data_IF_621180959589
#
_entry.id   IF_621180959589
#
_cell.length_a   1.000
_cell.length_b   1.000
_cell.length_c   1.000
_cell.angle_alpha   90.00
_cell.angle_beta   90.00
_cell.angle_gamma   90.00
#
_symmetry.space_group_name_H-M   'P 1'
#
loop_
_entity.id
_entity.type
_entity.pdbx_description
1 polymer ?
#
# COMPACT_ATOMS: atom_id res chain seq x y z
N UNK A 1 -3.78 38.04 58.36
CA UNK A 1 -4.18 36.67 57.26
C UNK A 1 -3.70 36.79 55.81
N UNK A 2 -2.80 36.42 55.66
CA UNK A 2 -1.88 36.75 54.32
C UNK A 2 -2.68 35.69 53.49
N UNK A 3 -3.20 35.76 52.20
CA UNK A 3 -3.59 34.96 51.31
C UNK A 3 -2.53 34.97 50.18
N UNK A 4 -1.72 33.38 50.35
CA UNK A 4 -0.88 33.11 49.07
C UNK A 4 -1.50 32.18 48.22
N UNK A 5 -1.05 33.45 46.98
CA UNK A 5 -2.17 32.85 45.97
C UNK A 5 -1.44 31.71 44.87
N UNK A 6 -0.70 30.69 45.00
CA UNK A 6 0.01 30.06 44.40
C UNK A 6 -0.47 30.08 42.96
N UNK A 7 0.55 30.50 41.92
CA UNK A 7 0.18 30.74 40.09
C UNK A 7 0.66 29.25 39.98
N UNK A 8 -0.17 28.30 39.53
CA UNK A 8 0.24 27.12 38.80
C UNK A 8 0.74 27.64 37.43
N UNK A 9 1.78 27.61 36.66
CA UNK A 9 2.11 28.03 35.84
C UNK A 9 1.83 26.41 34.95
N UNK A 10 1.16 25.70 34.02
CA UNK A 10 1.18 24.77 33.39
C UNK A 10 2.58 25.22 32.35
N UNK A 11 2.88 24.23 32.19
CA UNK A 11 4.03 24.14 31.00
C UNK A 11 3.15 23.65 29.92
N UNK A 12 3.03 23.89 29.05
CA UNK A 12 2.38 23.02 27.50
C UNK A 12 3.80 23.31 26.81
N UNK A 13 4.78 21.85 26.90
CA UNK A 13 5.66 21.04 26.10
C UNK A 13 5.04 21.12 24.63
N UNK A 14 5.35 21.92 23.15
CA UNK A 14 5.12 21.64 22.06
C UNK A 14 5.82 20.46 21.88
N UNK A 15 4.24 19.76 21.32
CA UNK A 15 4.04 18.63 20.59
C UNK A 15 4.61 18.66 19.30
N UNK A 16 5.66 18.22 19.10
CA UNK A 16 6.21 18.27 17.58
C UNK A 16 6.01 16.83 16.93
N UNK A 17 4.94 17.50 16.58
CA UNK A 17 4.18 16.50 15.21
C UNK A 17 5.21 16.41 14.11
N UNK A 18 6.14 15.09 14.35
CA UNK A 18 7.32 14.85 12.93
C UNK A 18 6.22 15.50 11.46
N UNK A 19 7.48 15.93 10.31
CA UNK A 19 6.72 16.47 8.84
C UNK A 19 6.67 14.72 8.39
N UNK A 20 5.58 14.67 7.49
CA UNK A 20 5.33 13.92 6.83
C UNK A 20 6.83 14.04 5.42
N UNK A 21 7.34 12.67 5.32
CA UNK A 21 8.08 12.72 4.17
C UNK A 21 7.67 12.97 2.90
N UNK A 22 8.06 13.91 2.02
CA UNK A 22 7.38 14.51 0.35
C UNK A 22 8.12 13.27 -0.60
N UNK A 23 7.01 13.07 -1.08
CA UNK A 23 7.69 11.69 -2.39
C UNK A 23 6.60 12.21 -3.51
N UNK A 24 7.16 11.40 -4.54
CA UNK A 24 6.70 12.14 -6.06
C UNK A 24 5.07 11.60 -6.19
N UNK A 25 4.83 11.47 -7.46
CA UNK A 25 3.42 10.86 -8.11
C UNK A 25 3.99 9.30 -8.17
N UNK A 26 5.35 8.97 -8.61
CA UNK A 26 5.78 7.72 -8.68
C UNK A 26 6.75 7.64 -8.25
N UNK A 27 7.22 6.62 -7.50
CA UNK A 27 8.41 6.03 -6.92
C UNK A 27 8.90 4.71 -7.08
N UNK A 28 10.22 4.42 -6.66
CA UNK A 28 10.30 2.85 -7.04
C UNK A 28 10.37 2.32 -5.49
N UNK A 29 9.72 1.26 -6.00
CA UNK A 29 9.62 0.46 -4.21
C UNK A 29 10.10 -0.75 -4.83
N UNK A 30 10.86 -1.64 -3.42
CA UNK A 30 11.52 -2.93 -3.66
C UNK A 30 10.58 -4.01 -2.74
N UNK A 31 10.41 -4.65 -3.02
CA UNK A 31 9.64 -6.16 -2.56
C UNK A 31 10.73 -7.23 -2.40
N UNK A 32 11.18 -6.90 -0.92
CA UNK A 32 11.64 -8.11 -0.71
C UNK A 32 11.56 -9.84 -0.51
N UNK A 33 10.30 -9.52 -0.28
CA UNK A 33 9.69 -11.39 -0.18
C UNK A 33 9.17 -11.51 -1.15
N UNK A 34 9.36 -10.41 -2.49
CA UNK A 34 8.95 -10.76 -3.77
C UNK A 34 10.10 -10.53 -4.66
N UNK A 35 11.01 -12.06 -4.45
CA UNK A 35 12.31 -12.30 -5.07
C UNK A 35 13.20 -10.60 -5.00
N UNK A 36 13.20 -9.53 -4.10
CA UNK A 36 13.42 -8.32 -4.37
C UNK A 36 13.42 -7.90 -5.30
N UNK A 37 12.34 -7.79 -5.94
CA UNK A 37 12.05 -7.14 -7.39
C UNK A 37 11.93 -5.82 -6.97
N UNK A 38 12.06 -4.42 -7.76
CA UNK A 38 12.34 -2.99 -7.87
C UNK A 38 11.17 -2.94 -8.38
N UNK A 39 9.88 -2.40 -7.97
CA UNK A 39 8.78 -1.95 -9.36
C UNK A 39 8.55 -0.39 -9.02
N UNK A 40 7.90 -0.01 -10.47
CA UNK A 40 7.72 1.20 -10.41
C UNK A 40 6.32 1.36 -9.70
N UNK A 41 5.85 2.38 -8.56
CA UNK A 41 4.81 2.54 -7.68
C UNK A 41 4.07 4.00 -8.67
N UNK A 42 2.54 4.29 -8.59
CA UNK A 42 1.98 4.91 -8.20
C UNK A 42 1.60 5.04 -6.98
N UNK A 43 1.89 6.07 -6.38
CA UNK A 43 1.74 7.19 -5.07
C UNK A 43 -0.04 8.16 -5.31
N UNK A 44 -1.13 7.11 -4.76
CA UNK A 44 -2.22 7.04 -4.98
C UNK A 44 -3.06 7.47 -4.03
N UNK A 45 -3.50 8.88 -3.72
CA UNK A 45 -4.31 8.97 -2.44
C UNK A 45 -5.75 8.89 -2.59
N UNK A 46 -6.24 8.74 -4.12
CA UNK A 46 -7.61 8.61 -3.96
C UNK A 46 -7.80 6.93 -3.92
N UNK A 47 -6.63 5.93 -3.75
CA UNK A 47 -6.85 4.81 -3.30
C UNK A 47 -6.68 4.45 -2.09
N UNK A 48 -7.85 3.32 -1.42
CA UNK A 48 -7.85 3.20 -0.14
C UNK A 48 -6.67 2.03 0.14
N UNK A 49 -6.28 0.86 -0.62
CA UNK A 49 -5.35 -0.16 -0.48
C UNK A 49 -4.69 -0.27 -1.29
N UNK A 50 -3.31 -0.49 -1.63
CA UNK A 50 -2.52 -1.01 -1.92
C UNK A 50 -2.55 -1.98 -3.47
N UNK A 51 -2.05 -2.21 -4.12
CA UNK A 51 -2.51 -3.03 -5.53
C UNK A 51 -1.15 -3.28 -5.85
N UNK A 52 -0.78 -4.90 -6.38
CA UNK A 52 0.09 -5.61 -6.89
C UNK A 52 -0.58 -6.68 -8.16
N UNK A 53 0.65 -6.29 -9.22
CA UNK A 53 0.02 -7.10 -10.58
C UNK A 53 0.72 -8.16 -10.57
N UNK A 54 -0.20 -9.07 -10.53
CA UNK A 54 -0.14 -10.64 -10.29
C UNK A 54 -1.38 -11.13 -10.86
N UNK A 55 -1.02 -12.19 -11.56
CA UNK A 55 -1.18 -13.25 -12.46
C UNK A 55 -1.16 -14.80 -11.71
N UNK A 56 -2.18 -15.72 -12.21
CA UNK A 56 -2.15 -16.70 -11.65
C UNK A 56 -2.51 -17.12 -11.02
N UNK A 57 -3.24 -16.34 -10.05
CA UNK A 57 -4.12 -15.89 -8.75
C UNK A 57 -4.78 -17.14 -8.21
N UNK A 58 -4.31 -18.13 -7.58
CA UNK A 58 -4.99 -19.19 -6.86
C UNK A 58 -4.61 -19.28 -5.22
N UNK A 59 -6.08 -19.28 -4.88
CA UNK A 59 -6.45 -19.53 -3.30
C UNK A 59 -6.36 -20.88 -3.09
N UNK A 60 -6.09 -21.16 -1.66
CA UNK A 60 -5.78 -22.55 -1.36
C UNK A 60 -5.59 -22.72 0.25
N UNK A 61 -6.00 -23.75 1.08
CA UNK A 61 -5.41 -23.90 3.00
C UNK A 61 -4.06 -24.12 2.93
N UNK A 62 -3.81 -23.63 3.74
CA UNK A 62 -2.67 -24.62 4.71
C UNK A 62 -2.68 -24.23 6.46
N UNK A 63 -2.95 -25.20 6.61
CA UNK A 63 -2.56 -25.56 8.23
C UNK A 63 -3.75 -24.96 8.89
N UNK A 64 -5.16 -24.92 8.03
CA UNK A 64 -6.20 -24.04 8.42
C UNK A 64 -6.02 -22.44 8.08
N UNK A 65 -5.78 -21.94 7.60
CA UNK A 65 -5.16 -20.90 7.14
C UNK A 65 -5.90 -20.74 5.73
N UNK A 66 -6.01 -19.66 5.40
CA UNK A 66 -6.04 -19.14 3.68
C UNK A 66 -4.60 -18.31 3.10
N UNK A 67 -4.34 -19.43 2.30
CA UNK A 67 -3.20 -18.87 1.28
C UNK A 67 -3.55 -18.83 0.13
N UNK A 68 -2.86 -17.96 -0.54
CA UNK A 68 -2.47 -17.61 -2.08
C UNK A 68 -1.04 -17.66 -2.81
N UNK A 69 -1.21 -18.03 -3.79
CA UNK A 69 -0.51 -18.70 -4.38
C UNK A 69 -0.46 -17.73 -5.89
N UNK A 70 0.83 -17.00 -6.75
CA UNK A 70 0.82 -16.38 -7.74
C UNK A 70 1.66 -15.97 -8.55
N UNK A 71 1.99 -15.30 -9.61
CA UNK A 71 3.16 -14.64 -9.99
C UNK A 71 2.80 -13.70 -10.49
N UNK A 72 3.99 -12.56 -10.52
CA UNK A 72 4.15 -11.05 -11.03
C UNK A 72 3.73 -11.24 -12.64
N UNK A 73 2.88 -9.80 -12.89
CA UNK A 73 2.12 -9.71 -13.76
C UNK A 73 3.11 -8.71 -14.84
N UNK A 74 4.62 -8.81 -15.14
CA UNK A 74 4.78 -7.95 -15.28
C UNK A 74 5.97 -8.02 -16.32
N UNK A 75 6.30 -7.08 -17.26
CA UNK A 75 6.75 -7.80 -18.79
C UNK A 75 8.20 -8.36 -18.62
N UNK A 76 9.29 -8.25 -16.95
CA UNK A 76 10.75 -8.60 -16.76
C UNK A 76 10.18 -9.56 -15.92
N UNK A 77 9.19 -9.63 -15.09
CA UNK A 77 9.13 -11.22 -14.32
C UNK A 77 9.35 -12.65 -14.78
N UNK A 78 10.31 -12.91 -13.20
CA UNK A 78 11.37 -14.25 -13.79
C UNK A 78 10.24 -15.55 -13.50
N UNK A 79 8.66 -15.03 -13.87
CA UNK A 79 8.28 -16.19 -13.78
C UNK A 79 7.97 -16.75 -12.71
N UNK A 80 8.83 -16.40 -11.19
CA UNK A 80 8.44 -17.45 -9.77
C UNK A 80 6.81 -17.16 -9.24
N UNK A 81 6.79 -19.28 -9.03
CA UNK A 81 5.61 -18.54 -7.87
C UNK A 81 5.93 -17.89 -6.23
N UNK A 82 5.18 -17.27 -5.64
CA UNK A 82 5.20 -16.69 -4.59
C UNK A 82 3.94 -17.16 -3.90
N UNK A 83 4.11 -17.20 -2.62
CA UNK A 83 2.95 -18.29 -2.00
C UNK A 83 2.80 -17.11 -0.56
N UNK A 84 1.64 -16.52 -0.21
CA UNK A 84 1.55 -15.58 1.32
C UNK A 84 0.45 -16.09 1.66
N UNK A 85 -0.23 -15.70 3.02
CA UNK A 85 -1.17 -15.83 3.91
C UNK A 85 -2.20 -14.77 3.11
N UNK A 86 -3.12 -14.96 3.32
CA UNK A 86 -4.46 -13.91 2.98
C UNK A 86 -4.88 -13.41 4.32
N UNK A 87 -4.68 -12.25 4.41
CA UNK A 87 -4.94 -11.58 5.22
C UNK A 87 -6.41 -10.79 5.36
N UNK A 88 -7.25 -10.62 4.40
CA UNK A 88 -8.51 -10.67 4.04
C UNK A 88 -9.18 -10.92 3.01
N UNK A 89 -9.98 -10.87 2.28
CA UNK A 89 -10.85 -10.66 1.37
C UNK A 89 -11.49 -8.94 0.69
N UNK A 90 -10.47 -8.07 0.26
CA UNK A 90 -11.28 -7.08 -0.33
C UNK A 90 -12.65 -6.69 -1.17
N UNK A 91 -13.58 -6.03 -0.91
CA UNK A 91 -14.36 -5.90 -1.73
C UNK A 91 -14.30 -4.69 -2.64
N UNK A 92 -13.93 -5.07 -4.24
CA UNK A 92 -14.10 -3.96 -4.78
C UNK A 92 -15.57 -3.72 -5.05
N UNK A 93 -15.70 -2.37 -5.77
CA UNK A 93 -17.05 -1.50 -6.00
C UNK A 93 -16.37 -0.93 -7.45
N UNK A 94 -17.15 -1.54 -8.34
CA UNK A 94 -17.15 -1.03 -9.74
C UNK A 94 -17.30 0.42 -9.24
N UNK A 95 -16.59 1.56 -10.37
CA UNK A 95 -17.42 2.94 -10.49
C UNK A 95 -18.71 3.25 -11.29
N UNK A 96 -18.65 1.77 -12.28
CA UNK A 96 -19.75 1.51 -13.24
C UNK A 96 -21.14 1.81 -12.35
N UNK A 97 -20.93 1.98 -10.80
CA UNK A 97 -21.74 1.29 -10.28
C UNK A 97 -23.06 2.39 -9.53
N UNK A 98 -22.62 3.68 -10.29
CA UNK A 98 -23.43 4.98 -9.43
C UNK A 98 -24.44 5.03 -10.48
N UNK A 99 -24.72 4.65 -11.76
CA UNK A 99 -25.85 5.07 -12.86
C UNK A 99 -26.56 4.10 -12.98
N UNK A 100 -26.90 2.95 -12.33
CA UNK A 100 -28.20 2.01 -12.82
C UNK A 100 -28.56 1.34 -11.43
N UNK A 101 -30.03 1.63 -10.71
CA UNK A 101 -30.73 0.93 -10.39
C UNK A 101 -31.13 -0.05 -10.91
N UNK A 102 -30.59 -1.29 -10.96
CA UNK A 102 -30.90 -2.84 -11.00
C UNK A 102 -30.20 -3.66 -11.79
N UNK A 103 -29.02 -3.62 -12.08
CA UNK A 103 -28.28 -4.08 -12.34
C UNK A 103 -27.47 -4.75 -10.74
N UNK A 104 -27.45 -6.31 -10.87
CA UNK A 104 -26.11 -7.35 -9.88
C UNK A 104 -25.21 -7.21 -9.69
N UNK A 105 -24.19 -6.03 -9.28
CA UNK A 105 -23.08 -5.39 -9.18
C UNK A 105 -22.21 -6.97 -8.92
N UNK A 106 -21.16 -7.01 -9.57
CA UNK A 106 -20.38 -7.89 -9.83
C UNK A 106 -19.42 -7.50 -8.92
N UNK A 107 -19.38 -7.67 -7.52
CA UNK A 107 -18.24 -7.20 -6.32
C UNK A 107 -17.60 -7.70 -6.67
N UNK A 108 -16.16 -7.51 -7.49
CA UNK A 108 -14.93 -8.25 -7.73
C UNK A 108 -14.20 -8.75 -6.08
N UNK A 109 -14.21 -9.91 -5.81
CA UNK A 109 -13.01 -10.13 -4.68
C UNK A 109 -12.16 -10.63 -4.80
N UNK A 110 -10.87 -9.98 -4.43
CA UNK A 110 -9.21 -9.82 -4.14
C UNK A 110 -8.71 -10.23 -2.81
N UNK A 111 -7.71 -11.63 -3.26
CA UNK A 111 -7.11 -11.82 -2.13
C UNK A 111 -6.09 -10.21 -1.60
N UNK A 112 -6.09 -10.22 -0.59
CA UNK A 112 -4.75 -9.10 0.59
C UNK A 112 -3.83 -9.62 1.37
N UNK A 113 -2.90 -9.35 0.94
CA UNK A 113 -1.88 -10.09 1.61
C UNK A 113 -1.18 -9.07 2.03
N UNK A 114 -0.12 -9.04 3.16
CA UNK A 114 0.73 -8.30 4.09
C UNK A 114 2.26 -8.19 3.64
N UNK A 115 2.95 -7.75 3.10
CA UNK A 115 4.07 -7.74 2.18
C UNK A 115 4.52 -6.06 2.80
N UNK A 116 6.27 -6.78 3.38
CA UNK A 116 7.51 -5.86 3.39
C UNK A 116 7.77 -4.77 2.10
N UNK A 117 7.02 -3.72 2.10
CA UNK A 117 8.20 -2.90 1.20
C UNK A 117 8.81 -2.00 1.95
N UNK A 118 9.74 -1.59 0.46
CA UNK A 118 11.16 -0.84 0.72
C UNK A 118 11.15 0.37 -0.06
N UNK A 119 11.06 1.95 0.34
CA UNK A 119 11.02 2.97 -0.23
C UNK A 119 11.61 3.90 0.34
N UNK A 120 12.95 4.09 -0.71
CA UNK A 120 14.17 4.70 0.02
C UNK A 120 15.04 3.73 1.34
N UNK A 121 14.92 3.88 2.22
CA UNK A 121 15.89 3.70 3.94
C UNK A 121 14.41 3.17 4.12
N UNK A 122 13.63 3.24 4.11
CA UNK A 122 12.31 2.56 5.40
C UNK A 122 11.76 1.66 4.21
N UNK A 123 11.22 0.43 5.80
CA UNK A 123 10.56 -0.18 5.43
C UNK A 123 9.13 -0.66 6.09
N UNK A 124 8.35 -0.70 5.10
CA UNK A 124 7.33 -1.03 5.90
C UNK A 124 6.09 -2.60 5.80
N UNK A 125 5.46 -3.07 6.81
CA UNK A 125 4.31 -3.78 6.05
C UNK A 125 2.97 -3.19 6.06
N UNK A 126 2.63 -3.37 4.68
CA UNK A 126 1.31 -2.90 4.09
C UNK A 126 0.57 -3.68 3.11
N UNK A 127 -0.58 -3.73 3.43
CA UNK A 127 -1.73 -4.48 3.07
C UNK A 127 -1.42 -4.33 1.54
N UNK A 128 -1.50 -5.23 0.67
CA UNK A 128 -1.36 -4.99 -0.94
C UNK A 128 -2.51 -6.08 -1.22
N UNK A 129 -3.40 -5.88 -2.52
CA UNK A 129 -4.24 -6.64 -2.84
C UNK A 129 -3.77 -7.15 -4.31
N UNK A 130 -4.03 -7.80 -4.84
CA UNK A 130 -3.47 -8.96 -5.83
C UNK A 130 -4.68 -9.17 -6.87
N UNK A 131 -4.13 -8.11 -7.99
CA UNK A 131 -4.88 -8.13 -9.12
C UNK A 131 -3.99 -7.97 -10.61
N UNK A 132 -4.51 -8.77 -11.27
CA UNK A 132 -3.73 -8.47 -13.09
C UNK A 132 -4.29 -6.74 -13.32
N UNK A 133 -2.79 -6.18 -13.39
CA UNK A 133 -2.72 -4.50 -13.70
C UNK A 133 -2.07 -4.85 -15.03
N UNK A 134 -1.53 -5.70 -15.88
CA UNK A 134 -0.88 -5.92 -17.05
C UNK A 134 -1.25 -5.19 -18.07
N UNK A 135 -2.39 -4.35 -17.88
CA UNK A 135 -3.55 -2.86 -18.51
C UNK A 135 -3.02 -1.89 -18.04
N UNK A 136 -1.87 -1.71 -16.97
CA UNK A 136 -1.63 -0.18 -16.33
C UNK A 136 -0.06 0.12 -16.61
N UNK A 137 0.32 0.68 -16.48
CA UNK A 137 1.46 1.97 -16.51
C UNK A 137 2.50 1.75 -15.49
N UNK A 138 2.04 1.04 -14.60
CA UNK A 138 2.30 0.98 -12.79
C UNK A 138 2.21 -0.48 -12.59
N UNK A 139 2.57 -1.31 -12.16
CA UNK A 139 2.60 -2.74 -11.63
C UNK A 139 2.41 -2.94 -10.42
N UNK A 140 2.69 -1.66 -9.31
CA UNK A 140 2.31 -1.20 -8.30
C UNK A 140 1.54 0.21 -7.76
N UNK A 141 0.85 -0.06 -7.09
CA UNK A 141 0.24 1.22 -6.74
C UNK A 141 0.24 1.25 -4.68
N UNK A 142 0.25 2.31 -4.72
CA UNK A 142 0.59 2.39 -2.79
C UNK A 142 -0.68 3.42 -2.66
N UNK A 143 -2.20 3.10 -1.87
CA UNK A 143 -3.02 3.57 -1.75
C UNK A 143 -2.95 4.51 -0.33
N UNK A 144 -4.21 4.40 -0.12
CA UNK A 144 -4.09 5.87 1.19
C UNK A 144 -3.65 5.48 2.48
N UNK A 145 -3.85 4.28 2.72
CA UNK A 145 -3.27 3.53 4.38
C UNK A 145 -1.90 2.67 3.70
N UNK A 146 -0.98 2.70 2.87
CA UNK A 146 -0.16 2.58 2.71
C UNK A 146 0.94 3.62 2.89
N UNK A 147 0.47 5.08 2.57
CA UNK A 147 0.73 6.40 1.85
C UNK A 147 0.98 6.86 3.32
N UNK A 148 -0.17 6.40 4.44
CA UNK A 148 0.12 6.61 6.44
C UNK A 148 1.09 6.01 6.61
N UNK A 149 1.32 4.77 6.70
CA UNK A 149 2.40 3.41 6.90
C UNK A 149 3.58 4.33 6.99
N UNK A 150 4.27 5.12 5.66
CA UNK A 150 5.45 5.39 5.58
C UNK A 150 4.94 6.90 5.84
N UNK A 151 4.35 7.61 6.38
CA UNK A 151 4.21 8.95 7.28
C UNK A 151 4.19 10.29 5.81
N UNK A 152 3.94 10.03 4.55
CA UNK A 152 4.12 10.32 3.15
C UNK A 152 3.22 11.31 2.92
N UNK A 153 3.34 12.69 2.19
CA UNK A 153 3.07 13.35 1.48
C UNK A 153 3.48 13.26 0.19
N UNK A 154 2.09 13.42 -1.06
CA UNK A 154 2.38 13.09 -2.12
C UNK A 154 2.69 14.50 -2.79
N UNK A 155 3.52 14.89 -3.88
CA UNK A 155 3.80 15.72 -4.68
C UNK A 155 3.53 15.40 -6.24
N UNK A 156 2.25 15.56 -7.21
CA UNK A 156 2.04 15.09 -7.77
C UNK A 156 2.88 15.74 -9.23
N UNK A 157 3.48 17.14 -8.83
CA UNK A 157 4.36 17.26 -9.85
C UNK A 157 5.49 16.96 -10.01
N UNK A 158 6.12 16.09 -8.88
CA UNK A 158 7.17 15.56 -8.89
C UNK A 158 6.73 13.57 -8.90
N UNK A 159 8.63 13.30 -9.38
CA UNK A 159 8.44 11.61 -9.36
C UNK A 159 9.60 11.32 -9.05
N UNK A 160 9.58 10.18 -8.70
CA UNK A 160 11.13 9.34 -7.97
C UNK A 160 11.86 10.44 -7.44
N UNK A 161 11.23 11.18 -6.38
CA UNK A 161 12.04 11.80 -5.34
C UNK A 161 12.78 10.85 -4.29
N UNK A 162 12.30 9.53 -3.74
CA UNK A 162 13.04 8.94 -2.92
C UNK A 162 14.44 8.51 -3.83
N UNK A 163 15.21 8.30 -2.88
CA UNK A 163 16.58 7.57 -3.35
C UNK A 163 15.61 6.12 -3.58
N UNK A 164 17.05 5.53 -4.60
CA UNK A 164 16.94 4.11 -4.79
C UNK A 164 16.34 3.51 -3.72
N UNK A 165 15.18 2.76 -3.36
CA UNK A 165 15.45 1.37 -2.60
C UNK A 165 16.50 0.47 -1.85
N UNK A 166 16.66 0.74 -0.55
CA UNK A 166 18.12 -0.18 -0.10
C UNK A 166 17.88 -0.40 1.39
N UNK A 167 16.94 -0.92 1.60
CA UNK A 167 16.71 -1.65 2.37
C UNK A 167 17.02 -3.45 2.97
#
# INVERSE_FOLDING_TARGET
MKNILALLSLLALPVMAAEPTLYGRYEYIKLPEIGGETLKAKMDTGALTASLSAKDIEKFTRDGDDWVRFRLATKDADGKVYEHKVSRMSKIKSRADEEDEGETVEVARRPVVDLELCLGDEKRTIEVNLVDRSNFNYPLLIGAKGLREFGAAVNPARRFVADKPDC
#
